data_IF_455127095762
#
_entry.id   IF_455127095762
#
_cell.length_a   1.000
_cell.length_b   1.000
_cell.length_c   1.000
_cell.angle_alpha   90.00
_cell.angle_beta   90.00
_cell.angle_gamma   90.00
#
_symmetry.space_group_name_H-M   'P 1'
#
loop_
_entity.id
_entity.type
_entity.pdbx_description
1 polymer ?
#
# COMPACT_ATOMS: atom_id res chain seq x y z
N UNK A 1 -39.01 19.16 -2.72
CA UNK A 1 -38.17 18.13 -3.06
C UNK A 1 -37.65 17.94 -1.15
N UNK A 2 -38.27 16.38 -0.97
CA UNK A 2 -38.18 15.98 0.09
C UNK A 2 -35.48 15.83 -0.04
N UNK A 3 -35.46 16.20 0.75
CA UNK A 3 -33.55 16.35 1.07
C UNK A 3 -33.18 14.41 0.47
N UNK A 4 -32.72 14.56 -0.10
CA UNK A 4 -32.00 13.31 -0.79
C UNK A 4 -30.94 12.96 0.30
N UNK A 5 -31.39 11.63 1.55
CA UNK A 5 -30.15 11.14 2.50
C UNK A 5 -28.85 10.59 1.43
N UNK A 6 -27.70 11.57 2.17
CA UNK A 6 -26.43 11.00 1.45
C UNK A 6 -25.90 9.15 2.36
N UNK A 7 -25.90 8.53 1.58
CA UNK A 7 -25.77 7.30 1.86
C UNK A 7 -24.13 7.00 2.13
N UNK A 8 -23.79 7.01 3.23
CA UNK A 8 -22.09 6.49 3.57
C UNK A 8 -22.10 5.44 3.36
N UNK A 9 -21.57 4.83 2.74
CA UNK A 9 -21.35 3.49 2.33
C UNK A 9 -19.99 2.78 3.52
N UNK A 10 -20.22 1.83 3.69
CA UNK A 10 -19.07 1.11 4.42
C UNK A 10 -17.74 0.56 3.69
N UNK A 11 -16.71 0.31 4.34
CA UNK A 11 -15.48 0.17 3.92
C UNK A 11 -15.41 -1.11 2.82
N UNK A 12 -15.64 -1.82 4.21
CA UNK A 12 -15.94 -3.41 2.93
C UNK A 12 -16.88 -3.42 1.95
N UNK A 13 -17.50 -2.73 1.92
CA UNK A 13 -18.27 -2.83 1.05
C UNK A 13 -18.05 -1.85 -0.46
N UNK A 14 -17.57 -1.10 -0.17
CA UNK A 14 -16.31 -0.18 -1.65
C UNK A 14 -15.68 -1.20 -2.22
N UNK A 15 -14.90 -2.30 -1.26
CA UNK A 15 -14.06 -2.88 -1.68
C UNK A 15 -14.33 -4.02 -2.77
N UNK A 16 -15.56 -4.45 -2.49
CA UNK A 16 -15.80 -5.87 -2.49
C UNK A 16 -16.61 -5.02 -4.23
N UNK A 17 -17.36 -3.94 -4.36
CA UNK A 17 -17.59 -3.44 -5.30
C UNK A 17 -16.58 -2.70 -6.40
N UNK A 18 -15.30 -2.48 -5.45
CA UNK A 18 -13.84 -2.85 -6.38
C UNK A 18 -13.82 -4.08 -6.96
N UNK A 19 -13.23 -4.91 -6.18
CA UNK A 19 -12.88 -6.31 -6.63
C UNK A 19 -13.71 -6.71 -7.81
N UNK A 20 -14.65 -6.72 -7.82
CA UNK A 20 -15.59 -7.29 -8.65
C UNK A 20 -15.61 -6.25 -10.38
N UNK A 21 -15.37 -5.19 -9.94
CA UNK A 21 -14.89 -4.18 -11.15
C UNK A 21 -13.72 -4.64 -12.19
N UNK A 22 -13.10 -5.64 -11.46
CA UNK A 22 -11.27 -6.05 -12.16
C UNK A 22 -11.82 -7.19 -13.02
N UNK A 23 -13.12 -7.65 -13.06
CA UNK A 23 -13.22 -8.64 -13.33
C UNK A 23 -14.58 -8.48 -14.88
N UNK A 24 -15.47 -7.64 -13.99
CA UNK A 24 -16.68 -7.35 -15.02
C UNK A 24 -16.96 -5.95 -15.62
N UNK A 25 -15.66 -5.45 -15.00
CA UNK A 25 -15.96 -3.60 -15.53
C UNK A 25 -17.20 -3.10 -14.37
N UNK A 26 -16.40 -1.56 -14.50
CA UNK A 26 -17.46 -0.73 -13.71
C UNK A 26 -18.87 -0.47 -14.22
N UNK A 27 -19.49 -0.65 -15.00
CA UNK A 27 -20.99 -0.98 -15.44
C UNK A 27 -21.41 -2.05 -15.11
N UNK A 28 -20.92 -3.02 -15.29
CA UNK A 28 -21.43 -4.61 -14.72
C UNK A 28 -21.25 -4.41 -13.22
N UNK A 29 -20.29 -3.72 -12.52
CA UNK A 29 -20.85 -3.78 -10.85
C UNK A 29 -21.36 -2.71 -10.15
N UNK A 30 -21.57 -1.81 -11.45
CA UNK A 30 -22.78 -0.47 -10.88
C UNK A 30 -24.19 -1.75 -11.08
N UNK A 31 -24.36 -1.71 -12.05
CA UNK A 31 -25.84 -3.20 -11.93
C UNK A 31 -25.86 -3.95 -10.83
N UNK A 32 -24.95 -4.73 -10.48
CA UNK A 32 -24.76 -5.84 -9.95
C UNK A 32 -25.08 -4.74 -8.30
N UNK A 33 -24.60 -4.33 -7.68
CA UNK A 33 -24.35 -3.61 -6.27
C UNK A 33 -25.77 -2.46 -6.45
N UNK A 34 -26.27 -2.19 -7.51
CA UNK A 34 -27.50 -1.18 -7.56
C UNK A 34 -27.05 0.08 -7.08
N UNK A 35 -25.61 0.45 -7.81
CA UNK A 35 -25.22 1.64 -7.78
C UNK A 35 -24.38 2.42 -8.25
N UNK A 36 -24.51 3.97 -8.53
CA UNK A 36 -24.06 4.48 -9.56
C UNK A 36 -22.57 4.31 -9.65
N UNK A 37 -22.58 4.25 -11.41
CA UNK A 37 -21.28 3.90 -11.78
C UNK A 37 -20.13 5.01 -11.46
N UNK A 38 -20.11 5.95 -11.46
CA UNK A 38 -19.56 6.79 -11.53
C UNK A 38 -19.59 6.79 -9.64
N UNK A 39 -19.65 6.32 -8.92
CA UNK A 39 -19.09 6.31 -7.25
C UNK A 39 -18.17 5.27 -7.65
N UNK A 40 -18.50 4.00 -8.14
CA UNK A 40 -17.97 2.85 -8.26
C UNK A 40 -16.39 3.49 -9.12
N UNK A 41 -16.41 4.40 -9.79
CA UNK A 41 -15.12 5.23 -10.16
C UNK A 41 -14.21 5.81 -9.51
N UNK A 42 -15.29 6.88 -8.52
CA UNK A 42 -14.83 7.25 -7.35
C UNK A 42 -13.97 6.56 -6.71
N UNK A 43 -14.53 5.58 -5.88
CA UNK A 43 -14.12 4.40 -4.97
C UNK A 43 -12.61 3.47 -5.80
N UNK A 44 -12.54 2.94 -6.86
CA UNK A 44 -11.55 3.00 -7.44
C UNK A 44 -10.42 4.18 -7.26
N UNK A 45 -10.72 4.91 -7.79
CA UNK A 45 -9.52 5.98 -7.60
C UNK A 45 -8.96 6.57 -6.03
N UNK A 46 -9.98 5.92 -4.96
CA UNK A 46 -9.52 6.23 -3.75
C UNK A 46 -9.07 4.78 -3.02
N UNK A 47 -9.08 4.00 -3.74
CA UNK A 47 -9.17 2.24 -3.60
C UNK A 47 -8.52 2.09 -2.21
N UNK A 48 -6.74 2.79 -1.95
CA UNK A 48 -5.73 2.83 -1.05
C UNK A 48 -6.90 3.54 -0.17
N UNK A 49 -7.14 4.37 0.04
CA UNK A 49 -8.15 5.21 0.91
C UNK A 49 -8.96 4.83 1.53
N UNK A 50 -9.63 3.98 0.77
CA UNK A 50 -10.92 2.95 1.24
C UNK A 50 -10.69 1.56 1.82
N UNK A 51 -8.84 1.01 1.64
CA UNK A 51 -7.98 -0.19 2.74
C UNK A 51 -7.19 0.41 3.67
N UNK A 52 -6.57 1.69 3.57
CA UNK A 52 -6.26 2.16 4.64
C UNK A 52 -6.95 2.92 6.31
N UNK A 53 -7.95 3.07 5.85
CA UNK A 53 -9.23 3.75 6.77
C UNK A 53 -9.55 2.66 7.63
N UNK A 54 -9.83 1.66 7.25
CA UNK A 54 -10.25 0.76 8.59
C UNK A 54 -8.91 0.10 9.05
N UNK A 55 -7.57 -0.09 8.57
CA UNK A 55 -6.56 -0.35 9.33
C UNK A 55 -6.08 0.69 10.32
N UNK A 56 -6.23 2.34 9.67
CA UNK A 56 -5.81 3.09 10.96
C UNK A 56 -6.80 3.32 12.48
N UNK A 57 -8.39 2.64 12.04
CA UNK A 57 -9.47 2.27 12.60
C UNK A 57 -8.98 1.65 13.76
N UNK A 58 -8.44 0.09 13.24
CA UNK A 58 -8.19 -0.73 14.36
C UNK A 58 -6.88 -0.66 15.42
N UNK A 59 -6.19 0.27 14.71
CA UNK A 59 -4.62 0.33 15.08
C UNK A 59 -5.10 1.39 16.58
N UNK A 60 -6.24 2.70 15.80
CA UNK A 60 -6.60 3.77 17.01
C UNK A 60 -7.17 3.13 18.28
N UNK A 61 -7.99 1.88 17.74
CA UNK A 61 -8.55 1.10 19.06
C UNK A 61 -7.73 0.65 19.49
N UNK A 62 -6.65 0.01 19.40
CA UNK A 62 -5.68 -1.05 19.92
C UNK A 62 -4.82 0.06 20.75
N UNK A 63 -4.61 1.01 20.09
CA UNK A 63 -4.02 2.80 21.01
C UNK A 63 -4.76 3.12 21.81
N UNK A 64 -6.38 3.15 22.05
CA UNK A 64 -6.84 3.74 22.58
C UNK A 64 -7.31 5.32 22.20
N UNK A 65 -7.78 5.30 20.97
CA UNK A 65 -7.63 6.69 20.68
C UNK A 65 -8.94 6.74 20.38
N UNK A 66 -9.66 7.15 21.34
CA UNK A 66 -11.13 7.70 20.95
C UNK A 66 -11.59 8.29 19.70
N UNK A 67 -12.71 8.62 19.06
CA UNK A 67 -12.99 9.27 18.06
C UNK A 67 -12.43 9.39 16.98
N UNK A 68 -11.14 8.78 16.77
CA UNK A 68 -10.56 8.80 15.52
C UNK A 68 -11.17 8.31 13.92
N UNK A 69 -11.28 9.35 13.51
CA UNK A 69 -11.87 9.83 12.16
C UNK A 69 -11.00 9.51 10.68
N UNK A 70 -10.87 8.05 10.78
CA UNK A 70 -9.73 7.95 9.62
C UNK A 70 -10.79 7.62 8.24
N UNK A 71 -11.22 8.92 7.85
CA UNK A 71 -11.83 9.33 6.59
C UNK A 71 -10.87 9.25 5.64
N UNK A 72 -11.25 9.07 4.33
CA UNK A 72 -10.55 9.55 3.45
C UNK A 72 -9.77 10.51 2.97
N UNK A 73 -10.10 11.70 3.89
CA UNK A 73 -9.21 12.90 3.69
C UNK A 73 -8.22 12.93 4.60
N UNK A 74 -8.26 12.74 5.80
CA UNK A 74 -7.31 11.78 6.94
C UNK A 74 -6.06 11.65 6.48
N UNK A 75 -6.83 10.24 5.23
CA UNK A 75 -5.81 9.11 4.64
C UNK A 75 -4.74 9.89 3.53
N UNK A 76 -5.18 10.83 2.80
CA UNK A 76 -4.66 11.69 1.18
C UNK A 76 -3.54 12.29 2.80
N UNK A 77 -4.58 13.46 3.69
CA UNK A 77 -3.47 14.16 4.51
C UNK A 77 -2.02 13.72 5.23
N UNK A 78 -2.45 12.49 5.86
CA UNK A 78 -1.39 11.58 6.39
C UNK A 78 -0.51 11.08 5.40
N UNK A 79 -0.68 10.64 4.59
CA UNK A 79 0.34 10.40 3.08
C UNK A 79 0.99 11.85 2.63
N UNK A 80 0.59 12.71 2.38
CA UNK A 80 0.86 13.82 2.12
C UNK A 80 2.23 14.48 3.38
N UNK A 81 1.68 14.55 4.44
CA UNK A 81 2.43 14.39 5.64
C UNK A 81 3.80 13.84 5.64
N UNK A 82 3.46 12.59 5.82
CA UNK A 82 4.29 11.59 5.55
C UNK A 82 5.35 11.29 4.31
N UNK A 83 5.09 11.68 3.73
CA UNK A 83 6.07 12.22 1.97
C UNK A 83 5.81 10.53 1.44
N UNK A 84 4.52 10.26 1.74
CA UNK A 84 4.18 8.97 1.14
C UNK A 84 3.14 9.27 -0.30
N UNK A 85 3.39 8.32 -1.07
CA UNK A 85 3.12 8.38 -2.50
C UNK A 85 1.65 7.44 -2.77
N UNK A 86 0.55 7.70 -3.48
CA UNK A 86 0.11 7.14 -3.95
C UNK A 86 -0.04 7.30 -5.05
N UNK A 87 0.61 6.01 -5.75
CA UNK A 87 0.34 5.73 -6.82
C UNK A 87 -0.09 4.59 -7.44
N UNK A 88 -1.50 5.05 -8.35
CA UNK A 88 -2.42 3.59 -8.71
C UNK A 88 -1.54 2.67 -9.30
N UNK A 89 -2.28 1.35 -9.17
CA UNK A 89 -1.09 0.29 -9.97
C UNK A 89 -1.84 0.29 -11.48
N UNK A 90 -0.57 0.45 -12.22
CA UNK A 90 -0.65 0.52 -13.88
C UNK A 90 -1.22 -0.62 -14.04
N UNK A 91 -2.76 -0.90 -15.03
CA UNK A 91 -2.87 -2.22 -15.49
C UNK A 91 -2.00 -2.68 -16.72
N UNK A 92 -1.00 -1.78 -17.34
CA UNK A 92 0.24 -1.99 -18.08
C UNK A 92 1.08 -2.78 -17.57
N UNK A 93 1.17 -3.99 -17.33
CA UNK A 93 2.05 -4.94 -16.80
C UNK A 93 2.06 -5.90 -18.27
N UNK A 94 3.40 -6.20 -18.82
CA UNK A 94 3.58 -7.23 -20.03
C UNK A 94 3.58 -8.51 -18.75
N UNK A 95 2.92 -9.49 -19.74
CA UNK A 95 3.06 -10.81 -19.30
C UNK A 95 4.41 -11.48 -19.25
N UNK A 96 4.49 -11.88 -18.18
CA UNK A 96 6.12 -12.42 -17.65
C UNK A 96 6.44 -13.49 -18.51
N UNK A 97 7.33 -13.66 -19.18
CA UNK A 97 8.01 -14.87 -19.67
C UNK A 97 8.09 -15.41 -18.75
N UNK A 98 7.59 -17.28 -19.31
CA UNK A 98 7.48 -18.50 -18.84
C UNK A 98 9.08 -18.58 -18.02
N UNK A 99 9.98 -18.32 -18.92
CA UNK A 99 11.47 -18.41 -18.23
C UNK A 99 11.73 -17.64 -16.91
N UNK A 100 10.93 -16.74 -16.80
CA UNK A 100 11.26 -15.39 -15.75
C UNK A 100 12.41 -15.67 -14.47
N UNK A 101 11.43 -16.55 -14.07
CA UNK A 101 11.80 -17.39 -12.22
C UNK A 101 13.54 -17.78 -12.19
N UNK A 102 13.56 -18.64 -13.01
CA UNK A 102 14.62 -19.10 -13.73
C UNK A 102 15.85 -17.96 -13.85
N UNK A 103 15.88 -17.37 -15.07
CA UNK A 103 16.63 -15.91 -15.21
C UNK A 103 16.73 -15.12 -13.79
N UNK A 104 15.64 -14.86 -13.27
CA UNK A 104 15.51 -13.90 -11.91
C UNK A 104 16.64 -14.75 -10.94
N UNK A 105 16.39 -15.89 -10.73
CA UNK A 105 17.60 -17.04 -9.55
C UNK A 105 18.81 -17.11 -10.09
N UNK A 106 19.17 -16.72 -11.51
CA UNK A 106 20.46 -17.24 -12.18
C UNK A 106 21.66 -15.53 -12.01
N UNK A 107 19.99 -14.58 -11.89
CA UNK A 107 20.80 -13.05 -12.02
C UNK A 107 21.09 -12.93 -10.20
N UNK A 108 19.89 -13.65 -9.36
CA UNK A 108 20.62 -13.49 -8.19
C UNK A 108 21.75 -14.18 -7.45
N UNK A 109 21.88 -15.40 -7.59
CA UNK A 109 22.95 -16.04 -8.01
C UNK A 109 24.42 -15.07 -8.35
N UNK A 110 24.19 -14.94 -9.50
CA UNK A 110 25.51 -13.64 -9.95
C UNK A 110 25.73 -13.04 -8.76
N UNK A 111 24.26 -11.86 -8.37
CA UNK A 111 24.83 -11.17 -7.63
C UNK A 111 25.20 -11.42 -6.14
N UNK A 112 25.04 -12.53 -5.82
CA UNK A 112 25.51 -13.10 -4.47
C UNK A 112 26.99 -13.81 -4.72
N UNK A 113 27.29 -13.98 -5.93
CA UNK A 113 28.97 -14.22 -5.95
C UNK A 113 29.89 -12.92 -6.40
N UNK A 114 29.32 -12.44 -7.04
CA UNK A 114 29.94 -11.45 -7.84
C UNK A 114 30.28 -10.13 -6.77
N UNK A 115 28.67 -9.53 -6.41
CA UNK A 115 28.85 -8.56 -5.70
C UNK A 115 28.78 -8.39 -4.18
N UNK A 116 28.65 -9.87 -3.60
CA UNK A 116 28.56 -9.77 -2.07
C UNK A 116 30.16 -10.39 -1.60
N UNK A 117 30.58 -8.97 -1.01
CA UNK A 117 32.30 -9.91 -0.91
C UNK A 117 32.15 -10.78 -0.03
N UNK A 118 33.24 -12.00 -0.14
CA UNK A 118 32.71 -13.49 0.35
C UNK A 118 33.03 -12.90 2.20
N UNK A 119 31.86 -14.08 2.85
CA UNK A 119 31.88 -13.84 4.61
C UNK A 119 32.98 -13.75 4.98
N UNK A 120 33.91 -14.20 4.83
CA UNK A 120 35.49 -14.15 5.41
C UNK A 120 36.01 -12.56 5.31
N UNK A 121 35.57 -11.94 4.94
CA UNK A 121 35.65 -10.26 4.20
C UNK A 121 35.70 -9.30 5.65
N UNK A 122 33.83 -9.75 6.17
CA UNK A 122 33.38 -8.89 6.95
C UNK A 122 33.82 -9.56 8.88
N UNK A 123 34.19 -11.12 8.76
CA UNK A 123 34.68 -10.93 9.96
C UNK A 123 36.08 -10.37 10.69
N UNK A 124 36.74 -10.04 9.72
CA UNK A 124 37.96 -9.14 9.80
C UNK A 124 37.77 -7.58 9.95
N UNK A 125 36.66 -7.10 9.36
CA UNK A 125 36.28 -5.97 9.55
C UNK A 125 35.22 -5.55 10.87
N UNK A 126 34.68 -6.72 11.36
CA UNK A 126 33.91 -6.67 12.27
C UNK A 126 34.64 -6.26 13.70
N UNK A 127 35.72 -6.88 13.90
CA UNK A 127 36.91 -6.26 14.86
C UNK A 127 37.24 -4.85 15.02
N UNK A 128 36.54 -3.95 13.74
CA UNK A 128 37.93 -2.55 13.65
C UNK A 128 36.58 -1.58 13.51
N UNK A 129 35.29 -2.26 12.88
CA UNK A 129 33.69 -0.54 13.05
C UNK A 129 33.04 -1.44 14.37
N UNK A 130 33.41 -1.17 15.41
CA UNK A 130 32.99 -1.13 16.54
C UNK A 130 33.13 0.11 17.26
N UNK A 131 34.26 0.76 16.60
CA UNK A 131 34.92 2.63 17.01
C UNK A 131 34.21 3.43 16.31
N UNK A 132 33.40 3.32 15.58
CA UNK A 132 32.38 4.46 14.54
C UNK A 132 31.15 4.88 14.76
N UNK A 133 30.30 3.88 15.65
CA UNK A 133 28.93 4.19 16.22
C UNK A 133 28.61 4.10 17.89
N UNK A 134 29.27 5.09 17.78
CA UNK A 134 29.22 5.79 19.52
C UNK A 134 29.63 6.84 18.99
N UNK A 135 28.83 8.10 18.22
CA UNK A 135 28.67 9.38 18.93
C UNK A 135 26.82 9.31 19.04
N UNK A 136 26.88 9.59 20.25
CA UNK A 136 25.92 9.84 21.12
C UNK A 136 25.09 11.11 20.05
N UNK A 137 23.51 10.94 19.46
CA UNK A 137 22.93 12.01 19.18
C UNK A 137 22.07 12.73 19.85
N UNK A 138 22.54 13.08 21.27
CA UNK A 138 21.76 13.81 22.46
C UNK A 138 22.76 15.28 22.49
N UNK A 139 21.68 16.03 21.97
CA UNK A 139 22.14 17.71 22.54
C UNK A 139 21.93 18.15 20.84
N UNK A 140 21.09 18.74 20.24
CA UNK A 140 20.31 20.20 20.15
C UNK A 140 19.76 20.26 18.84
#
# INVERSE_FOLDING_TARGET
MAPVKRHAYEAYFKLQAIEYTAENGNRAAARHFNVNESMVRKWRKQERASLLSPKAKAIAEEIDIEHFQGGPSWCFRFMRRRYLSIRARTTVVQRLPADYQERAAIFRTYCCDKITPPSHIYEAVAGKLCQWRRVDCRGL
#
